data_IF_072037244335
#
_entry.id   IF_072037244335
#
_cell.length_a   1.000
_cell.length_b   1.000
_cell.length_c   1.000
_cell.angle_alpha   90.00
_cell.angle_beta   90.00
_cell.angle_gamma   90.00
#
_symmetry.space_group_name_H-M   'P 1'
#
loop_
_entity.id
_entity.type
_entity.pdbx_description
1 polymer ?
#
# COMPACT_ATOMS: atom_id res chain seq x y z
N UNK A 1 -0.17 -3.14 -5.40
CA UNK A 1 1.30 -2.98 -5.37
C UNK A 1 2.55 -2.61 -4.39
N UNK A 2 3.36 -3.48 -3.73
CA UNK A 2 4.50 -3.33 -2.63
C UNK A 2 5.63 -2.37 -3.56
N UNK A 3 5.42 -1.43 -3.24
CA UNK A 3 6.18 -0.13 -3.94
C UNK A 3 7.98 -0.78 -3.43
N UNK A 4 8.57 0.84 -3.60
CA UNK A 4 9.73 0.41 -3.32
C UNK A 4 10.09 -0.21 -2.17
N UNK A 5 11.28 -0.56 -1.85
CA UNK A 5 11.78 -1.02 -0.99
C UNK A 5 13.10 -1.29 -0.62
N UNK A 6 13.70 -0.99 0.84
CA UNK A 6 15.02 -0.96 1.42
C UNK A 6 15.13 -1.62 2.41
N UNK A 7 16.13 -1.92 2.43
CA UNK A 7 16.99 -2.85 3.38
C UNK A 7 17.88 -2.07 4.29
N UNK A 8 18.46 -2.95 5.75
CA UNK A 8 19.03 -1.74 6.87
C UNK A 8 19.58 -3.34 7.70
N UNK A 9 20.56 -3.21 7.83
CA UNK A 9 21.44 -4.37 8.95
C UNK A 9 22.40 -3.57 10.30
N UNK A 10 22.21 -4.00 11.16
CA UNK A 10 22.81 -3.58 12.66
C UNK A 10 23.18 -4.67 12.83
N UNK A 11 24.75 -4.61 13.76
CA UNK A 11 24.94 -5.52 14.49
C UNK A 11 25.47 -5.41 15.92
N UNK A 12 25.06 -5.29 17.10
CA UNK A 12 25.49 -5.09 18.63
C UNK A 12 25.77 -6.04 19.35
N UNK A 13 26.64 -6.17 20.59
CA UNK A 13 27.19 -7.01 21.66
C UNK A 13 27.13 -6.11 22.85
N UNK A 14 26.55 -6.51 23.86
CA UNK A 14 26.42 -5.90 25.35
C UNK A 14 25.17 -5.51 25.74
N UNK A 15 25.06 -4.46 26.84
CA UNK A 15 23.68 -4.40 27.52
C UNK A 15 22.70 -3.92 26.71
N UNK A 16 23.30 -2.74 25.83
CA UNK A 16 22.29 -1.78 25.17
C UNK A 16 22.32 -2.27 23.61
N UNK A 17 22.28 -3.62 23.24
CA UNK A 17 22.91 -4.35 21.55
C UNK A 17 21.77 -3.96 21.22
N UNK A 18 20.12 -4.28 21.73
CA UNK A 18 19.29 -4.30 21.15
C UNK A 18 18.92 -2.82 20.29
N UNK A 19 19.41 -2.14 21.12
CA UNK A 19 18.77 -0.47 20.56
C UNK A 19 19.82 -0.31 19.75
N UNK A 20 21.65 -0.37 20.07
CA UNK A 20 22.40 0.04 19.14
C UNK A 20 22.21 -0.87 17.94
N UNK A 21 21.92 -2.05 18.02
CA UNK A 21 22.00 -2.84 16.35
C UNK A 21 20.56 -1.63 15.59
N UNK A 22 19.69 -1.72 15.77
CA UNK A 22 18.25 -1.33 15.45
C UNK A 22 18.79 0.63 14.89
N UNK A 23 19.46 1.06 15.49
CA UNK A 23 19.91 2.05 15.10
C UNK A 23 21.03 2.20 14.10
N UNK A 24 21.62 1.27 14.21
CA UNK A 24 22.60 0.60 12.79
C UNK A 24 21.83 -0.07 11.93
N UNK A 25 21.01 -0.26 12.53
CA UNK A 25 20.20 -1.16 10.57
C UNK A 25 19.57 0.32 10.40
N UNK A 26 19.07 1.25 11.10
CA UNK A 26 18.14 2.21 10.44
C UNK A 26 19.09 3.46 9.66
N UNK A 27 19.98 3.39 10.10
CA UNK A 27 21.28 4.29 8.85
C UNK A 27 21.97 3.72 8.13
N UNK A 28 21.44 2.36 7.67
CA UNK A 28 22.72 1.43 7.08
C UNK A 28 22.49 2.48 5.62
N UNK A 29 23.71 2.36 4.74
CA UNK A 29 24.34 2.47 3.42
C UNK A 29 23.27 2.53 2.74
N UNK A 30 22.35 1.09 2.47
CA UNK A 30 21.89 0.77 2.05
C UNK A 30 20.22 0.94 1.82
N UNK A 31 19.89 1.84 2.97
CA UNK A 31 18.45 2.79 2.70
C UNK A 31 18.88 3.89 2.08
N UNK A 32 18.62 4.13 0.87
CA UNK A 32 18.57 5.00 -0.05
C UNK A 32 17.57 6.02 0.17
N UNK A 33 18.33 7.71 0.54
CA UNK A 33 17.79 8.89 0.94
C UNK A 33 17.92 8.75 3.06
N UNK A 34 18.28 7.52 3.27
CA UNK A 34 17.98 7.36 4.80
C UNK A 34 17.47 7.06 5.75
N UNK A 35 16.48 6.69 5.44
CA UNK A 35 15.29 6.58 6.34
C UNK A 35 14.10 5.56 5.70
N UNK A 36 13.64 4.84 6.92
CA UNK A 36 12.50 3.92 7.51
C UNK A 36 10.89 4.68 6.98
N UNK A 37 10.99 6.34 7.17
CA UNK A 37 10.48 7.06 7.19
C UNK A 37 9.42 6.71 6.26
N UNK A 38 8.12 6.57 6.14
CA UNK A 38 7.04 6.76 5.48
C UNK A 38 6.81 5.25 4.88
N UNK A 39 7.40 4.32 5.20
CA UNK A 39 7.58 2.86 5.08
C UNK A 39 5.96 2.22 5.74
N UNK A 40 4.90 2.11 5.53
CA UNK A 40 3.77 1.14 5.16
C UNK A 40 4.04 0.11 5.62
N UNK A 41 4.77 -1.02 5.10
CA UNK A 41 4.94 -2.12 5.67
C UNK A 41 6.58 -1.97 6.36
N UNK A 42 6.70 -2.83 7.20
CA UNK A 42 8.00 -3.33 7.83
C UNK A 42 8.29 -4.89 8.09
N UNK A 43 9.31 -5.52 7.59
CA UNK A 43 9.73 -6.43 8.22
C UNK A 43 10.63 -6.36 9.30
N UNK A 44 10.98 -6.72 10.39
CA UNK A 44 11.74 -6.71 11.38
C UNK A 44 12.68 -8.35 11.39
N UNK A 45 13.84 -8.40 11.51
CA UNK A 45 14.39 -9.53 11.71
C UNK A 45 15.16 -9.65 12.62
N UNK A 46 15.19 -10.39 14.60
CA UNK A 46 16.04 -10.12 15.24
C UNK A 46 16.54 -11.74 15.44
N UNK A 47 17.98 -11.55 15.19
CA UNK A 47 18.50 -12.65 15.52
C UNK A 47 19.62 -12.84 16.62
N UNK A 48 19.77 -13.76 17.49
CA UNK A 48 20.44 -13.61 18.68
C UNK A 48 20.93 -14.84 19.42
N UNK A 49 21.97 -15.09 20.38
CA UNK A 49 22.27 -16.32 21.24
C UNK A 49 21.13 -16.50 21.62
N UNK A 50 21.02 -17.55 22.54
CA UNK A 50 20.63 -18.01 23.82
C UNK A 50 20.06 -17.08 24.82
N UNK A 51 20.20 -16.07 24.74
CA UNK A 51 20.55 -15.26 25.53
C UNK A 51 19.51 -14.03 25.45
N UNK A 52 18.58 -13.70 24.09
CA UNK A 52 17.63 -13.06 23.29
C UNK A 52 16.78 -12.59 24.44
N UNK A 53 16.35 -11.89 24.78
CA UNK A 53 15.45 -11.76 25.99
C UNK A 53 14.50 -10.89 24.88
N UNK A 54 13.22 -11.00 25.63
CA UNK A 54 11.47 -10.17 25.24
C UNK A 54 11.56 -8.94 25.08
N UNK A 55 12.98 -8.70 25.87
CA UNK A 55 12.70 -6.92 26.43
C UNK A 55 13.64 -6.50 25.27
N UNK A 56 14.45 -6.96 25.02
CA UNK A 56 15.23 -6.46 24.00
C UNK A 56 14.63 -6.66 22.39
N UNK A 57 13.40 -7.67 22.28
CA UNK A 57 13.09 -7.48 21.37
C UNK A 57 11.79 -6.04 20.71
N UNK A 58 11.30 -6.14 22.28
CA UNK A 58 10.29 -4.62 22.04
C UNK A 58 11.01 -3.58 22.20
N UNK A 59 12.61 -3.31 22.86
CA UNK A 59 12.91 -2.02 22.86
C UNK A 59 13.50 -2.09 21.16
N UNK A 60 14.20 -2.65 20.35
CA UNK A 60 14.34 -3.12 18.84
C UNK A 60 12.86 -2.56 18.05
N UNK A 61 11.82 -3.32 18.66
CA UNK A 61 10.61 -2.90 17.48
C UNK A 61 10.26 -1.65 17.78
N UNK A 62 9.88 -1.10 19.24
CA UNK A 62 9.58 0.17 19.52
C UNK A 62 10.64 1.53 18.98
N UNK A 63 12.00 1.23 18.83
CA UNK A 63 12.63 2.24 17.62
C UNK A 63 12.29 2.13 16.69
N UNK A 64 12.37 1.05 16.04
CA UNK A 64 11.44 1.13 14.37
C UNK A 64 9.95 1.57 13.94
N UNK A 65 9.24 0.98 14.88
CA UNK A 65 7.92 1.78 14.80
C UNK A 65 7.92 3.01 15.34
N UNK A 66 8.56 3.90 16.07
CA UNK A 66 8.68 5.17 16.13
C UNK A 66 9.22 6.01 14.82
N UNK A 67 10.07 5.13 14.05
CA UNK A 67 10.67 5.67 12.72
C UNK A 67 10.01 5.81 11.88
N UNK A 68 8.57 4.34 11.82
CA UNK A 68 7.76 4.21 10.26
C UNK A 68 6.71 4.90 10.78
N UNK A 69 5.72 4.81 9.65
CA UNK A 69 4.26 5.31 9.55
C UNK A 69 3.84 4.61 10.78
N UNK A 70 2.87 5.99 11.62
CA UNK A 70 1.91 5.25 12.74
C UNK A 70 0.85 4.62 12.23
N UNK A 71 1.09 4.00 11.08
CA UNK A 71 -0.34 3.10 10.66
C UNK A 71 0.52 2.11 9.73
N UNK A 72 2.15 2.01 9.69
CA UNK A 72 2.68 1.09 9.52
C UNK A 72 2.18 -0.54 10.08
N UNK A 73 2.41 -1.60 8.86
CA UNK A 73 1.79 -2.53 9.33
C UNK A 73 3.71 -3.22 9.64
N UNK A 74 3.92 -3.48 10.92
CA UNK A 74 5.25 -4.02 10.74
C UNK A 74 5.01 -5.39 11.80
N UNK A 75 5.96 -6.28 10.79
CA UNK A 75 6.04 -8.09 11.22
C UNK A 75 7.14 -8.10 11.69
N UNK A 76 7.13 -8.60 12.86
CA UNK A 76 8.63 -8.96 13.85
C UNK A 76 8.75 -10.32 13.89
N UNK A 77 9.83 -10.80 13.19
CA UNK A 77 10.22 -12.52 13.58
C UNK A 77 11.41 -12.02 14.41
N UNK A 78 11.92 -13.46 15.51
CA UNK A 78 12.84 -13.48 16.15
C UNK A 78 13.37 -15.01 15.62
N UNK A 79 14.48 -15.10 15.62
CA UNK A 79 15.70 -16.35 15.79
C UNK A 79 16.35 -16.44 16.37
N UNK A 80 16.47 -17.50 17.35
CA UNK A 80 17.68 -17.95 18.10
C UNK A 80 18.57 -18.74 17.49
N UNK A 81 19.88 -18.28 17.46
CA UNK A 81 21.10 -19.24 17.65
C UNK A 81 22.46 -19.07 18.04
N UNK A 82 21.81 -20.46 18.73
CA UNK A 82 22.94 -20.37 19.81
C UNK A 82 24.64 -20.67 19.69
N UNK A 83 25.10 -20.43 18.52
CA UNK A 83 26.46 -19.97 17.89
C UNK A 83 26.42 -18.89 18.08
N UNK A 84 25.29 -17.83 18.08
CA UNK A 84 26.29 -16.04 18.30
C UNK A 84 26.48 -16.09 19.60
N UNK A 85 26.20 -16.51 20.60
CA UNK A 85 26.94 -16.42 22.03
C UNK A 85 26.42 -14.90 21.91
N UNK A 86 26.97 -13.89 22.28
CA UNK A 86 26.15 -12.27 22.82
C UNK A 86 26.03 -11.39 21.65
N UNK A 87 26.05 -11.54 20.72
CA UNK A 87 25.46 -11.36 19.20
C UNK A 87 24.06 -11.07 19.33
N UNK A 88 23.94 -9.87 18.80
CA UNK A 88 22.40 -9.21 18.40
C UNK A 88 22.30 -8.59 16.44
N UNK A 89 22.05 -9.18 15.77
CA UNK A 89 21.71 -9.39 14.07
C UNK A 89 20.25 -8.75 14.31
N UNK A 90 20.08 -7.25 13.81
CA UNK A 90 18.75 -6.87 13.12
C UNK A 90 19.06 -6.44 12.03
N UNK A 91 17.92 -6.85 11.05
CA UNK A 91 17.50 -6.32 9.57
C UNK A 91 16.10 -6.38 9.58
N UNK A 92 16.17 -4.93 8.48
CA UNK A 92 15.34 -4.50 8.50
C UNK A 92 14.79 -4.58 7.05
N UNK A 93 13.37 -4.64 6.84
CA UNK A 93 13.42 -4.69 4.86
C UNK A 93 11.86 -4.15 5.42
N UNK A 94 12.03 -2.80 5.01
CA UNK A 94 10.91 -1.48 4.53
C UNK A 94 10.63 -1.81 3.55
N UNK A 95 9.01 -1.43 3.18
CA UNK A 95 8.37 -1.73 2.06
C UNK A 95 7.04 -0.93 2.09
N UNK A 96 6.52 -0.09 0.68
CA UNK A 96 5.30 0.43 0.90
C UNK A 96 5.40 1.79 0.87
N UNK A 97 6.61 2.45 0.75
CA UNK A 97 6.89 4.02 0.44
C UNK A 97 5.65 4.26 -0.95
N UNK A 98 5.21 5.50 -0.50
CA UNK A 98 4.16 5.78 -1.39
C UNK A 98 5.26 6.24 -2.61
N UNK A 99 5.09 6.48 -3.65
CA UNK A 99 5.72 7.28 -5.11
C UNK A 99 5.04 7.91 -4.99
N UNK A 100 6.08 9.67 -5.01
CA UNK A 100 5.34 10.52 -5.46
C UNK A 100 5.24 10.71 -7.34
N UNK A 101 4.40 9.90 -7.30
CA UNK A 101 3.67 9.87 -8.88
C UNK A 101 3.27 11.21 -8.76
N UNK A 102 3.36 12.11 -9.67
CA UNK A 102 2.94 13.34 -10.11
C UNK A 102 2.33 14.71 -9.29
N UNK A 103 2.69 15.09 -8.81
CA UNK A 103 2.26 16.68 -8.63
C UNK A 103 2.34 17.05 -9.77
N UNK A 104 1.97 17.50 -10.50
CA UNK A 104 2.19 18.06 -12.08
C UNK A 104 2.24 19.49 -11.50
N UNK A 105 3.86 19.56 -11.65
CA UNK A 105 4.13 21.05 -11.73
C UNK A 105 3.45 21.82 -12.54
N UNK A 106 2.60 22.95 -11.20
CA UNK A 106 1.86 23.81 -12.15
C UNK A 106 2.48 24.91 -13.10
N UNK A 107 2.13 25.04 -13.99
CA UNK A 107 2.98 25.94 -14.89
C UNK A 107 2.83 27.10 -14.13
N UNK A 108 4.16 27.65 -14.14
CA UNK A 108 4.54 28.73 -13.52
C UNK A 108 4.58 29.42 -14.60
N UNK A 109 3.49 30.06 -14.14
CA UNK A 109 3.53 31.16 -15.48
C UNK A 109 4.02 32.75 -15.15
N UNK A 110 4.90 32.52 -16.02
CA UNK A 110 5.66 34.22 -15.80
C UNK A 110 5.58 35.13 -16.86
N UNK A 111 5.42 36.06 -15.29
CA UNK A 111 5.18 37.50 -15.87
C UNK A 111 4.19 38.85 -16.96
N UNK A 112 3.97 39.93 -16.40
CA UNK A 112 3.48 40.78 -16.44
C UNK A 112 1.70 41.14 -16.45
N UNK A 113 1.36 41.81 -15.47
CA UNK A 113 0.63 42.88 -15.27
C UNK A 113 -0.06 43.12 -16.45
N UNK A 114 -1.38 43.40 -16.59
CA UNK A 114 -2.21 44.50 -17.05
C UNK A 114 -3.92 43.96 -16.83
N UNK A 115 -4.07 45.02 -16.02
CA UNK A 115 -5.51 45.30 -15.83
C UNK A 115 -6.58 44.44 -16.69
N UNK A 116 -7.69 43.71 -16.31
CA UNK A 116 -8.66 43.15 -16.74
C UNK A 116 -10.40 43.76 -15.84
N UNK A 117 -11.03 44.22 -16.55
CA UNK A 117 -12.32 44.45 -15.79
C UNK A 117 -13.54 43.35 -15.81
N UNK A 118 -14.15 43.72 -14.47
CA UNK A 118 -14.73 42.28 -14.20
C UNK A 118 -16.12 42.00 -14.84
N UNK A 119 -16.20 40.97 -15.92
CA UNK A 119 -17.87 40.92 -16.36
C UNK A 119 -18.65 40.63 -15.15
N UNK A 120 -20.35 40.96 -15.64
CA UNK A 120 -21.16 40.80 -14.04
C UNK A 120 -21.89 39.53 -14.40
N UNK A 121 -22.14 39.12 -13.54
CA UNK A 121 -23.02 37.56 -12.84
C UNK A 121 -24.42 37.91 -13.72
N UNK A 122 -24.66 37.15 -14.58
CA UNK A 122 -26.35 36.73 -14.43
C UNK A 122 -26.94 35.53 -14.42
N UNK A 123 -27.63 35.31 -13.51
CA UNK A 123 -28.04 34.15 -13.33
C UNK A 123 -28.96 32.95 -14.69
N UNK A 124 -28.66 32.37 -14.74
CA UNK A 124 -29.51 31.48 -15.72
C UNK A 124 -29.67 30.13 -15.12
N UNK A 125 -30.70 29.82 -14.04
CA UNK A 125 -31.23 28.47 -13.88
C UNK A 125 -32.50 28.16 -14.55
N UNK A 126 -32.02 27.52 -15.92
CA UNK A 126 -32.44 26.49 -16.09
C UNK A 126 -32.13 25.71 -17.53
N UNK A 127 -32.22 24.45 -17.61
CA UNK A 127 -32.24 23.64 -18.94
C UNK A 127 -30.85 23.00 -19.08
N UNK A 128 -30.40 21.94 -18.44
CA UNK A 128 -29.39 20.86 -18.80
C UNK A 128 -29.87 19.51 -18.46
N UNK A 129 -30.94 19.42 -18.00
CA UNK A 129 -31.08 18.04 -17.41
C UNK A 129 -31.97 16.71 -18.65
N UNK A 130 -31.61 17.35 -20.15
CA UNK A 130 -32.59 16.35 -21.01
C UNK A 130 -31.56 15.58 -21.88
N UNK A 131 -30.84 14.82 -21.12
CA UNK A 131 -29.68 13.68 -21.68
C UNK A 131 -29.55 12.65 -20.79
N UNK A 132 -30.88 11.72 -20.16
CA UNK A 132 -30.20 10.58 -20.12
C UNK A 132 -31.75 9.72 -19.33
N UNK A 133 -33.09 9.93 -20.55
CA UNK A 133 -34.22 9.45 -20.57
C UNK A 133 -33.70 7.74 -21.02
N UNK A 134 -33.48 7.50 -19.88
CA UNK A 134 -33.35 5.82 -20.34
C UNK A 134 -34.62 5.16 -18.97
N UNK A 135 -35.36 4.64 -19.53
CA UNK A 135 -36.42 3.93 -18.73
C UNK A 135 -35.90 3.20 -17.22
N UNK A 136 -36.04 3.72 -16.53
CA UNK A 136 -35.06 3.24 -15.01
C UNK A 136 -36.98 3.42 -13.94
N UNK A 137 -37.32 2.19 -13.94
CA UNK A 137 -38.48 1.78 -12.72
C UNK A 137 -37.98 2.96 -11.11
N UNK A 138 -38.96 3.83 -11.73
CA UNK A 138 -39.45 5.21 -10.39
C UNK A 138 -39.24 4.55 -8.82
N UNK A 139 -39.04 3.23 -8.92
CA UNK A 139 -39.57 3.30 -7.55
C UNK A 139 -38.39 2.59 -7.15
N UNK A 140 -37.14 2.64 -6.99
CA UNK A 140 -35.91 2.30 -6.46
C UNK A 140 -34.96 3.50 -6.19
N UNK A 141 -35.71 4.53 -5.42
CA UNK A 141 -35.36 5.76 -5.15
C UNK A 141 -35.11 5.93 -3.69
N UNK A 142 -35.78 5.16 -2.88
CA UNK A 142 -35.33 3.99 -1.14
C UNK A 142 -33.80 4.18 -0.82
N UNK A 143 -33.68 3.86 -1.77
CA UNK A 143 -32.05 2.39 -1.92
C UNK A 143 -31.04 3.61 -1.74
N UNK A 144 -29.74 4.40 -1.02
CA UNK A 144 -28.79 4.80 -1.27
C UNK A 144 -28.12 4.34 -2.64
N UNK A 145 -27.09 5.28 -3.53
CA UNK A 145 -27.00 4.83 -4.55
C UNK A 145 -25.75 3.91 -4.85
N UNK A 146 -24.87 3.64 -3.50
CA UNK A 146 -24.10 2.56 -3.50
C UNK A 146 -24.91 1.10 -3.66
N UNK A 147 -25.95 0.73 -2.91
CA UNK A 147 -26.20 -0.46 -3.05
C UNK A 147 -27.15 -1.01 -4.24
N UNK A 148 -27.29 0.14 -4.88
CA UNK A 148 -28.00 -0.32 -6.27
C UNK A 148 -27.19 -0.31 -7.25
N UNK A 149 -26.32 0.99 -7.05
CA UNK A 149 -24.94 0.30 -8.24
C UNK A 149 -23.95 -1.08 -8.18
N UNK A 150 -24.09 -2.12 -6.89
CA UNK A 150 -23.84 -3.15 -6.68
C UNK A 150 -24.65 -4.43 -7.29
N UNK A 151 -26.04 -4.10 -7.33
CA UNK A 151 -27.05 -4.83 -7.73
C UNK A 151 -26.71 -5.15 -9.10
N UNK A 152 -27.03 -3.76 -9.60
CA UNK A 152 -26.97 -3.72 -11.39
C UNK A 152 -25.57 -4.52 -12.16
N UNK A 153 -24.20 -4.56 -11.31
CA UNK A 153 -23.27 -5.26 -11.55
C UNK A 153 -23.50 -6.63 -11.41
N UNK A 154 -24.11 -7.21 -10.49
CA UNK A 154 -24.65 -9.22 -9.96
C UNK A 154 -25.35 -9.11 -11.58
N UNK A 155 -26.40 -8.30 -11.83
CA UNK A 155 -27.41 -9.12 -13.16
C UNK A 155 -26.01 -8.77 -14.26
N UNK A 156 -25.05 -8.01 -15.03
CA UNK A 156 -24.33 -8.48 -15.71
C UNK A 156 -23.52 -9.51 -15.99
N UNK A 157 -22.90 -9.99 -14.81
CA UNK A 157 -22.16 -10.98 -14.46
C UNK A 157 -22.89 -12.58 -14.73
N UNK A 158 -23.69 -12.77 -14.35
CA UNK A 158 -24.79 -13.59 -14.93
C UNK A 158 -25.45 -14.25 -15.81
N UNK A 159 -25.61 -12.94 -16.73
CA UNK A 159 -25.50 -13.80 -18.18
C UNK A 159 -24.42 -13.63 -18.86
N UNK A 160 -23.17 -13.46 -18.76
CA UNK A 160 -21.22 -14.08 -18.70
C UNK A 160 -20.98 -15.25 -18.76
N UNK A 161 -21.41 -15.54 -17.31
CA UNK A 161 -21.78 -16.85 -17.23
C UNK A 161 -21.85 -18.10 -17.39
N UNK A 162 -23.35 -17.91 -18.36
CA UNK A 162 -23.92 -18.91 -19.11
C UNK A 162 -23.40 -19.29 -20.35
N UNK A 163 -22.41 -18.64 -20.83
CA UNK A 163 -21.51 -19.24 -22.00
C UNK A 163 -20.02 -19.54 -22.06
N UNK A 164 -19.35 -19.23 -20.56
CA UNK A 164 -18.00 -19.85 -20.15
C UNK A 164 -17.82 -20.91 -19.57
N UNK A 165 -18.43 -21.79 -19.30
CA UNK A 165 -18.61 -23.07 -18.37
C UNK A 165 -18.08 -24.55 -19.20
N UNK A 166 -18.86 -24.68 -20.41
CA UNK A 166 -18.67 -25.61 -21.19
C UNK A 166 -17.98 -25.95 -22.02
N UNK A 167 -16.14 -25.21 -22.11
CA UNK A 167 -15.09 -24.88 -22.76
C UNK A 167 -13.60 -25.68 -22.11
N UNK A 168 -14.08 -25.83 -20.45
CA UNK A 168 -13.54 -25.84 -20.17
C UNK A 168 -13.40 -27.07 -19.68
N UNK A 169 -14.54 -28.12 -19.33
CA UNK A 169 -14.93 -29.32 -18.81
C UNK A 169 -14.33 -30.74 -19.94
N UNK A 170 -13.61 -30.40 -21.05
CA UNK A 170 -13.41 -31.52 -21.88
C UNK A 170 -12.47 -31.98 -21.54
N UNK A 171 -11.80 -32.81 -21.49
CA UNK A 171 -9.97 -32.86 -20.98
C UNK A 171 -9.20 -32.90 -22.08
N UNK A 172 -8.51 -32.50 -22.44
CA UNK A 172 -7.61 -32.37 -23.60
C UNK A 172 -7.41 -33.65 -24.48
N UNK A 173 -7.38 -34.85 -24.14
CA UNK A 173 -7.47 -36.00 -24.65
C UNK A 173 -8.12 -36.55 -25.48
N UNK A 174 -9.86 -36.13 -25.27
CA UNK A 174 -10.75 -36.00 -25.58
C UNK A 174 -11.17 -35.00 -26.92
N UNK A 175 -10.67 -34.02 -27.20
CA UNK A 175 -10.41 -32.42 -28.21
C UNK A 175 -10.18 -33.55 -29.14
N UNK A 176 -9.43 -34.82 -29.53
CA UNK A 176 -8.54 -34.58 -30.65
C UNK A 176 -9.27 -36.82 -31.23
N UNK A 177 -10.52 -36.76 -31.13
CA UNK A 177 -10.65 -38.09 -31.77
C UNK A 177 -11.77 -37.55 -32.63
N UNK A 178 -12.13 -36.35 -32.80
CA UNK A 178 -13.40 -35.20 -34.04
C UNK A 178 -12.75 -34.87 -34.92
N UNK A 179 -11.55 -34.81 -35.08
CA UNK A 179 -10.94 -34.43 -36.64
C UNK A 179 -10.38 -35.66 -37.12
#
# INVERSE_FOLDING_TARGET
HTGRAVMGMGISRGPNRAIEAAQKAMCSPLLEEGSVEGARGVLLNITGGASLSLHEVEEAASIIQQTADSEANIIVGQVINPDMGEDLIITVIATGFEREEDQPAAPIAGDRGVNRPAKPIQPLLAGMVASLAADRPMKDLDRPTFLRRMTDMRDSTDRTAMTAEDEWDVPTFLRKQAD
#
